data_IF_054219774197
#
_entry.id   IF_054219774197
#
_cell.length_a   1.000
_cell.length_b   1.000
_cell.length_c   1.000
_cell.angle_alpha   90.00
_cell.angle_beta   90.00
_cell.angle_gamma   90.00
#
_symmetry.space_group_name_H-M   'P 1'
#
loop_
_entity.id
_entity.type
_entity.pdbx_description
1 polymer ?
#
# COMPACT_ATOMS: atom_id res chain seq x y z
N UNK A 1 0.32 -25.15 1.72
CA UNK A 1 -0.70 -25.17 2.53
C UNK A 1 -1.77 -24.52 2.23
N UNK A 2 -3.17 -25.17 2.37
CA UNK A 2 -4.48 -24.59 2.01
C UNK A 2 -4.64 -23.69 2.68
N UNK A 3 -5.29 -22.13 1.96
CA UNK A 3 -5.08 -21.11 2.72
C UNK A 3 -6.83 -21.39 3.91
N UNK A 4 -6.37 -20.71 4.95
CA UNK A 4 -8.00 -19.89 5.58
C UNK A 4 -9.11 -20.55 4.93
N UNK A 5 -9.24 -19.53 4.00
CA UNK A 5 -9.98 -19.43 2.75
C UNK A 5 -10.69 -20.75 1.59
N UNK A 6 -9.15 -21.01 1.58
CA UNK A 6 -9.54 -22.64 1.03
C UNK A 6 -10.12 -23.92 1.94
N UNK A 7 -10.10 -23.46 2.77
CA UNK A 7 -10.21 -24.47 4.00
C UNK A 7 -11.88 -24.31 4.06
N UNK A 8 -12.12 -23.34 4.54
CA UNK A 8 -13.46 -22.55 4.82
C UNK A 8 -14.36 -23.50 3.55
N UNK A 9 -13.68 -23.16 2.26
CA UNK A 9 -14.77 -22.88 1.07
C UNK A 9 -15.07 -24.49 0.79
N UNK A 10 -13.92 -25.64 1.24
CA UNK A 10 -13.55 -26.96 0.70
C UNK A 10 -14.21 -27.74 1.37
N UNK A 11 -14.28 -27.02 2.52
CA UNK A 11 -14.45 -28.80 4.15
C UNK A 11 -15.69 -27.74 4.74
N UNK A 12 -15.80 -26.76 4.56
CA UNK A 12 -17.41 -25.86 5.98
C UNK A 12 -18.77 -25.97 4.68
N UNK A 13 -19.90 -25.72 5.90
CA UNK A 13 -21.11 -25.34 5.22
C UNK A 13 -21.51 -24.20 5.58
N UNK A 14 -20.33 -23.44 5.44
CA UNK A 14 -20.58 -21.86 6.11
C UNK A 14 -21.33 -21.33 4.69
N UNK A 15 -22.09 -20.40 4.92
CA UNK A 15 -22.75 -19.31 4.08
C UNK A 15 -22.08 -17.88 3.70
N UNK A 16 -21.87 -17.35 2.60
CA UNK A 16 -20.99 -16.48 2.21
C UNK A 16 -21.10 -15.02 3.34
N UNK A 17 -22.08 -14.68 3.92
CA UNK A 17 -22.46 -13.80 5.21
C UNK A 17 -21.82 -14.33 5.90
N UNK A 18 -21.77 -15.51 6.58
CA UNK A 18 -21.35 -16.70 7.86
C UNK A 18 -19.25 -16.41 7.58
N UNK A 19 -18.78 -16.63 6.36
CA UNK A 19 -17.33 -16.24 5.75
C UNK A 19 -16.96 -14.67 6.28
N UNK A 20 -18.08 -14.05 6.00
CA UNK A 20 -17.89 -12.38 6.24
C UNK A 20 -17.81 -12.05 7.58
N UNK A 21 -18.66 -12.78 8.02
CA UNK A 21 -18.61 -12.45 9.85
C UNK A 21 -17.75 -12.93 10.55
N UNK A 22 -17.13 -14.42 10.12
CA UNK A 22 -15.58 -15.29 10.53
C UNK A 22 -14.50 -13.81 9.95
N UNK A 23 -14.50 -13.46 8.92
CA UNK A 23 -13.28 -12.28 8.37
C UNK A 23 -13.09 -11.50 9.63
N UNK A 24 -14.83 -10.79 9.16
CA UNK A 24 -14.27 -9.16 10.51
C UNK A 24 -14.35 -9.80 12.32
N UNK A 25 -14.21 -10.94 12.35
CA UNK A 25 -14.25 -11.31 13.96
C UNK A 25 -12.51 -11.31 13.62
N UNK A 26 -11.86 -12.21 12.59
CA UNK A 26 -10.55 -12.56 12.68
C UNK A 26 -9.84 -11.10 12.25
N UNK A 27 -10.46 -10.05 11.59
CA UNK A 27 -9.64 -8.83 11.75
C UNK A 27 -9.23 -8.04 12.73
N UNK A 28 -10.51 -8.44 13.81
CA UNK A 28 -11.01 -7.87 15.40
C UNK A 28 -10.27 -8.35 16.18
N UNK A 29 -10.21 -9.98 16.18
CA UNK A 29 -9.75 -10.54 17.52
C UNK A 29 -8.16 -10.45 18.29
N UNK A 30 -7.39 -9.57 17.48
CA UNK A 30 -6.17 -9.37 18.33
C UNK A 30 -6.37 -8.65 19.50
N UNK A 31 -7.29 -7.63 19.58
CA UNK A 31 -7.51 -7.28 20.77
C UNK A 31 -8.02 -8.33 22.02
N UNK A 32 -8.60 -9.11 21.07
CA UNK A 32 -9.22 -10.65 22.00
C UNK A 32 -7.81 -11.06 22.63
N UNK A 33 -6.90 -11.41 21.88
CA UNK A 33 -5.73 -12.14 22.30
C UNK A 33 -5.03 -11.66 23.27
N UNK A 34 -4.77 -10.18 22.82
CA UNK A 34 -3.67 -8.94 23.84
C UNK A 34 -4.91 -8.77 25.19
N UNK A 35 -6.30 -8.60 25.28
CA UNK A 35 -6.84 -8.22 26.47
C UNK A 35 -6.85 -9.57 27.03
N UNK A 36 -6.45 -10.59 26.54
CA UNK A 36 -6.98 -12.09 27.54
C UNK A 36 -5.54 -12.86 27.61
N UNK A 37 -4.58 -12.23 27.51
CA UNK A 37 -3.09 -12.61 27.53
C UNK A 37 -2.98 -13.94 26.93
N UNK A 38 -3.67 -14.55 26.05
CA UNK A 38 -3.98 -15.66 25.72
C UNK A 38 -4.43 -16.07 24.00
N UNK A 39 -4.05 -17.09 23.69
CA UNK A 39 -4.21 -17.71 22.16
C UNK A 39 -5.31 -17.49 22.32
N UNK A 40 -5.74 -17.44 20.48
CA UNK A 40 -7.24 -17.96 19.90
C UNK A 40 -6.99 -18.77 18.90
N UNK A 41 -8.05 -19.18 18.84
CA UNK A 41 -7.99 -20.38 17.73
C UNK A 41 -9.59 -20.50 17.25
N UNK A 42 -9.45 -20.20 16.30
CA UNK A 42 -11.08 -20.20 15.24
C UNK A 42 -11.68 -21.82 14.87
N UNK A 43 -12.51 -22.44 15.51
CA UNK A 43 -13.08 -23.44 14.87
C UNK A 43 -14.26 -23.67 13.98
N UNK A 44 -14.71 -24.10 13.18
CA UNK A 44 -15.36 -24.03 11.99
C UNK A 44 -15.86 -26.01 11.61
N UNK A 45 -17.17 -25.71 12.29
CA UNK A 45 -17.70 -27.22 11.85
C UNK A 45 -17.51 -27.55 10.35
N UNK A 46 -17.16 -28.97 9.95
CA UNK A 46 -17.10 -29.70 8.89
C UNK A 46 -18.44 -29.83 8.55
N UNK A 47 -18.56 -29.62 6.75
CA UNK A 47 -19.74 -29.41 6.26
C UNK A 47 -20.47 -30.89 6.28
N UNK A 48 -19.64 -31.75 7.11
CA UNK A 48 -20.62 -33.22 7.06
C UNK A 48 -20.89 -33.60 8.71
N UNK A 49 -20.51 -32.34 9.24
CA UNK A 49 -20.52 -32.91 10.89
C UNK A 49 -19.95 -33.29 11.40
N UNK A 50 -18.50 -33.99 10.80
CA UNK A 50 -17.81 -34.75 11.36
C UNK A 50 -16.69 -34.51 12.44
N UNK A 51 -16.75 -33.29 12.60
CA UNK A 51 -15.47 -32.63 13.61
C UNK A 51 -15.58 -31.39 13.16
N UNK A 52 -14.10 -30.13 13.55
CA UNK A 52 -13.98 -29.17 13.47
C UNK A 52 -12.50 -29.08 12.89
N UNK A 53 -12.57 -27.98 12.08
CA UNK A 53 -11.47 -27.29 11.27
C UNK A 53 -11.13 -25.94 11.84
N UNK A 54 -9.91 -26.01 12.03
CA UNK A 54 -8.99 -24.72 12.47
C UNK A 54 -8.82 -23.72 11.51
N UNK A 55 -9.29 -23.20 11.18
CA UNK A 55 -9.80 -21.71 10.04
C UNK A 55 -8.48 -20.19 10.66
N UNK A 56 -8.00 -20.13 11.63
CA UNK A 56 -7.52 -19.62 12.05
C UNK A 56 -6.39 -19.94 13.44
N UNK A 57 -5.73 -18.69 13.86
CA UNK A 57 -5.12 -18.55 14.72
C UNK A 57 -4.70 -17.44 15.28
N UNK A 58 -4.66 -16.93 16.48
CA UNK A 58 -3.57 -15.88 16.50
C UNK A 58 -3.36 -15.88 18.05
N UNK A 59 -1.71 -15.24 18.06
CA UNK A 59 -1.47 -15.20 19.52
C UNK A 59 -0.86 -13.43 20.38
N UNK A 60 -1.33 -13.23 21.44
CA UNK A 60 -1.15 -12.23 21.87
C UNK A 60 0.16 -11.55 21.98
N UNK A 61 0.08 -10.22 21.79
CA UNK A 61 1.61 -9.49 22.06
C UNK A 61 1.78 -8.98 23.14
N UNK A 62 1.26 -9.20 24.01
CA UNK A 62 1.09 -8.89 25.55
C UNK A 62 1.76 -10.15 26.09
N UNK A 63 1.67 -11.13 25.91
CA UNK A 63 1.46 -12.66 27.12
C UNK A 63 2.46 -13.80 26.30
N UNK A 64 2.69 -14.80 27.30
CA UNK A 64 3.63 -15.87 26.50
C UNK A 64 2.31 -16.70 25.98
N UNK A 65 2.69 -16.97 24.35
CA UNK A 65 2.06 -17.96 24.04
C UNK A 65 2.20 -19.16 24.26
N UNK A 66 0.84 -20.02 24.57
CA UNK A 66 0.49 -21.48 24.76
C UNK A 66 0.63 -22.38 22.98
N UNK A 67 0.69 -21.57 22.37
CA UNK A 67 0.42 -22.44 21.16
C UNK A 67 1.55 -22.16 20.56
N UNK A 68 2.07 -23.08 20.40
CA UNK A 68 3.65 -23.44 19.47
C UNK A 68 3.92 -23.64 18.46
N UNK A 69 3.19 -24.36 17.54
CA UNK A 69 2.68 -24.69 16.50
C UNK A 69 1.60 -24.21 15.71
N UNK A 70 1.88 -24.14 14.25
CA UNK A 70 0.69 -23.63 14.11
C UNK A 70 -0.83 -24.59 13.68
N UNK A 71 -1.53 -24.22 14.37
CA UNK A 71 -2.72 -25.49 13.97
C UNK A 71 -3.78 -25.19 13.45
N UNK A 72 -3.44 -23.62 11.94
CA UNK A 72 -4.19 -23.57 10.50
C UNK A 72 -4.47 -24.88 10.01
N UNK A 73 -5.65 -25.23 9.62
CA UNK A 73 -5.80 -26.27 8.80
C UNK A 73 -5.39 -27.43 9.27
N UNK A 74 -5.88 -27.52 10.74
CA UNK A 74 -5.71 -29.31 11.40
C UNK A 74 -7.24 -29.33 11.61
N UNK A 75 -7.48 -30.84 11.35
CA UNK A 75 -9.20 -31.21 11.55
C UNK A 75 -8.77 -32.00 13.09
N UNK A 76 -9.88 -31.38 13.77
CA UNK A 76 -10.27 -32.32 15.42
C UNK A 76 -11.66 -33.37 14.84
N UNK A 77 -11.41 -34.57 15.04
CA UNK A 77 -13.48 -35.27 14.73
C UNK A 77 -13.69 -35.10 16.35
N UNK A 78 -15.05 -35.45 16.45
CA UNK A 78 -16.15 -34.90 17.25
C UNK A 78 -15.98 -35.36 18.38
N UNK A 79 -15.80 -36.59 18.73
CA UNK A 79 -15.74 -37.47 19.11
C UNK A 79 -14.29 -36.69 20.20
N UNK A 80 -13.27 -36.29 20.17
CA UNK A 80 -12.22 -35.44 20.18
C UNK A 80 -12.67 -34.31 21.28
N UNK A 81 -13.80 -33.68 20.87
CA UNK A 81 -14.14 -32.33 21.42
C UNK A 81 -15.44 -32.62 21.93
N UNK A 82 -15.70 -32.94 22.67
CA UNK A 82 -17.27 -32.93 23.38
C UNK A 82 -18.09 -31.77 23.92
N UNK A 83 -16.97 -31.18 24.62
CA UNK A 83 -17.04 -29.46 24.93
C UNK A 83 -17.56 -28.53 23.48
N UNK A 84 -16.62 -28.62 22.35
CA UNK A 84 -17.27 -28.09 20.99
C UNK A 84 -18.69 -28.72 20.69
N UNK A 85 -19.17 -29.40 20.65
CA UNK A 85 -20.16 -29.78 19.99
C UNK A 85 -21.38 -29.49 21.26
N UNK A 86 -20.91 -29.78 22.32
CA UNK A 86 -22.03 -28.58 23.07
C UNK A 86 -22.24 -27.07 22.98
N UNK A 87 -21.09 -26.19 22.84
CA UNK A 87 -20.73 -25.08 22.33
C UNK A 87 -21.69 -25.19 20.89
N UNK A 88 -21.67 -25.97 20.11
CA UNK A 88 -22.53 -25.72 18.67
C UNK A 88 -24.01 -26.11 18.56
N UNK A 89 -24.21 -26.90 19.86
CA UNK A 89 -25.42 -26.83 20.39
C UNK A 89 -26.39 -26.16 21.14
N UNK A 90 -25.70 -24.81 21.68
CA UNK A 90 -26.04 -23.79 21.74
C UNK A 90 -26.28 -23.85 23.27
N UNK A 91 -25.34 -24.70 24.39
CA UNK A 91 -25.14 -25.07 25.83
C UNK A 91 -24.70 -23.51 26.12
N UNK A 92 -24.37 -22.62 25.52
CA UNK A 92 -23.15 -21.38 25.73
C UNK A 92 -21.85 -21.70 25.73
N UNK A 93 -21.28 -20.89 26.19
CA UNK A 93 -19.80 -20.82 26.33
C UNK A 93 -19.35 -22.50 27.62
N UNK A 94 -18.50 -23.33 27.07
CA UNK A 94 -17.58 -24.54 27.78
C UNK A 94 -16.25 -24.27 28.38
N UNK A 95 -15.78 -24.67 29.80
CA UNK A 95 -14.55 -24.69 29.41
C UNK A 95 -14.08 -26.55 29.28
N UNK A 96 -12.92 -26.13 27.72
CA UNK A 96 -12.66 -27.73 27.74
C UNK A 96 -11.36 -28.30 28.67
N UNK A 97 -12.13 -29.36 29.46
CA UNK A 97 -11.55 -30.47 30.77
C UNK A 97 -10.79 -31.62 29.87
N UNK A 98 -10.45 -31.93 28.66
CA UNK A 98 -9.90 -32.97 28.25
C UNK A 98 -8.40 -33.13 28.29
N UNK A 99 -7.59 -33.98 29.30
CA UNK A 99 -6.57 -34.13 29.72
C UNK A 99 -5.19 -33.91 28.66
N UNK A 100 -6.01 -33.93 27.49
CA UNK A 100 -4.86 -34.02 26.64
C UNK A 100 -4.60 -32.22 25.90
N UNK A 101 -5.35 -31.40 26.83
CA UNK A 101 -4.95 -30.43 26.75
C UNK A 101 -3.41 -30.19 27.69
N UNK A 102 -3.22 -30.52 28.25
CA UNK A 102 -2.09 -30.18 29.37
C UNK A 102 -1.94 -29.40 30.94
N UNK A 103 -1.80 -30.30 31.49
CA UNK A 103 -2.52 -29.99 33.43
C UNK A 103 -2.18 -28.17 34.02
N UNK A 104 -1.49 -27.60 33.13
CA UNK A 104 -0.94 -25.82 33.19
C UNK A 104 -1.86 -25.32 32.51
N UNK A 105 -2.82 -25.86 31.02
CA UNK A 105 -3.37 -25.03 30.51
C UNK A 105 -4.82 -24.42 30.43
N UNK A 106 -5.58 -23.17 30.50
CA UNK A 106 -6.98 -23.45 30.81
C UNK A 106 -7.56 -23.10 28.77
N UNK A 107 -8.49 -23.73 28.97
CA UNK A 107 -8.94 -23.11 27.40
C UNK A 107 -10.46 -23.27 27.63
N UNK A 108 -10.90 -21.82 26.98
CA UNK A 108 -12.60 -21.82 27.05
C UNK A 108 -13.01 -21.76 26.02
N UNK A 109 -13.84 -22.50 25.67
CA UNK A 109 -14.34 -22.44 24.38
C UNK A 109 -16.02 -21.89 24.00
N UNK A 110 -16.21 -21.00 23.44
CA UNK A 110 -17.19 -19.42 22.92
C UNK A 110 -17.96 -19.59 21.77
N UNK A 111 -19.28 -19.67 21.85
CA UNK A 111 -19.62 -19.85 20.49
C UNK A 111 -19.13 -18.48 19.98
N UNK A 112 -19.38 -18.45 18.40
CA UNK A 112 -19.30 -17.60 17.67
C UNK A 112 -20.64 -17.18 16.87
N UNK A 113 -21.35 -16.19 17.58
CA UNK A 113 -23.18 -16.66 16.84
C UNK A 113 -22.80 -15.30 15.54
N UNK A 114 -23.89 -15.53 14.78
CA UNK A 114 -24.39 -14.69 13.85
C UNK A 114 -25.85 -14.36 14.18
N UNK A 115 -26.77 -13.61 14.40
CA UNK A 115 -27.93 -13.69 14.68
C UNK A 115 -28.48 -14.93 15.63
N UNK A 116 -29.30 -15.65 15.59
CA UNK A 116 -29.66 -16.55 16.68
C UNK A 116 -28.74 -18.08 16.22
N UNK A 117 -28.07 -18.06 15.35
CA UNK A 117 -26.92 -19.60 14.67
C UNK A 117 -25.77 -19.08 15.73
N UNK A 118 -24.98 -20.58 16.36
CA UNK A 118 -23.80 -20.49 16.07
C UNK A 118 -23.00 -21.26 14.95
N UNK A 119 -22.15 -20.22 14.55
CA UNK A 119 -21.54 -20.75 13.11
C UNK A 119 -20.35 -21.05 13.47
N UNK A 120 -19.51 -20.71 14.73
CA UNK A 120 -18.40 -21.18 14.75
C UNK A 120 -17.91 -21.04 16.29
N UNK A 121 -16.41 -21.89 16.93
CA UNK A 121 -16.12 -21.96 18.43
C UNK A 121 -14.70 -21.14 18.10
N UNK A 122 -15.13 -20.46 19.12
CA UNK A 122 -13.83 -19.36 19.48
C UNK A 122 -12.97 -20.25 20.50
N UNK A 123 -11.64 -20.66 20.69
CA UNK A 123 -10.68 -21.04 21.87
C UNK A 123 -10.12 -19.94 22.49
N UNK A 124 -10.12 -19.54 23.85
CA UNK A 124 -9.33 -19.40 24.10
C UNK A 124 -8.59 -19.51 25.45
N UNK A 125 -7.24 -19.84 24.97
CA UNK A 125 -6.33 -20.57 25.50
C UNK A 125 -5.18 -19.48 26.51
N UNK A 126 -5.46 -20.07 27.63
CA UNK A 126 -4.13 -18.95 28.46
C UNK A 126 -3.99 -20.20 29.54
N UNK A 127 -2.96 -19.73 30.15
CA UNK A 127 -2.18 -20.32 31.51
C UNK A 127 -3.11 -19.99 32.90
N UNK A 128 -3.51 -21.48 33.68
CA UNK A 128 -4.36 -21.74 34.73
C UNK A 128 -3.62 -21.23 36.14
N UNK A 129 -2.30 -20.95 36.04
CA UNK A 129 -1.95 -20.01 37.26
C UNK A 129 -1.24 -18.67 36.70
N UNK A 130 -1.57 -18.16 35.73
CA UNK A 130 -1.54 -16.49 35.68
C UNK A 130 -2.47 -15.68 36.91
N UNK A 131 -2.04 -15.34 38.25
CA UNK A 131 -2.86 -14.82 38.77
C UNK A 131 -2.59 -13.56 38.27
N UNK A 132 -3.95 -12.46 37.99
CA UNK A 132 -3.60 -10.84 37.67
C UNK A 132 -2.97 -10.47 38.98
N UNK A 133 -1.24 -10.24 38.24
CA UNK A 133 -0.54 -9.17 40.04
C UNK A 133 -0.87 -8.29 39.68
N UNK A 134 -1.41 -7.12 38.55
CA UNK A 134 -1.64 -5.93 38.39
C UNK A 134 -3.28 -5.40 37.66
N UNK A 135 -3.27 -4.11 38.61
CA UNK A 135 -4.65 -3.48 38.01
C UNK A 135 -4.92 -3.44 36.35
N UNK A 136 -3.58 -3.15 35.68
CA UNK A 136 -3.92 -3.37 33.73
C UNK A 136 -3.93 -4.59 33.70
N UNK A 137 -3.36 -5.94 34.15
CA UNK A 137 -3.86 -6.83 34.11
C UNK A 137 -5.87 -7.57 34.86
N UNK A 138 -6.10 -7.14 35.40
CA UNK A 138 -7.47 -6.95 35.97
C UNK A 138 -8.24 -6.52 35.07
N UNK A 139 -8.03 -5.00 34.51
CA UNK A 139 -8.80 -4.56 33.92
C UNK A 139 -8.95 -5.21 32.00
N UNK A 140 -7.80 -5.51 32.05
CA UNK A 140 -7.81 -5.65 30.32
C UNK A 140 -8.65 -7.73 30.69
N UNK A 141 -8.38 -8.31 31.57
CA UNK A 141 -8.98 -9.46 31.78
C UNK A 141 -10.59 -9.29 31.69
N UNK A 142 -10.79 -8.73 32.45
CA UNK A 142 -12.47 -7.91 32.73
C UNK A 142 -12.78 -7.53 30.98
N UNK A 143 -12.32 -6.85 30.20
CA UNK A 143 -12.69 -6.08 28.83
C UNK A 143 -12.75 -7.20 28.14
N UNK A 144 -11.46 -8.42 28.08
CA UNK A 144 -11.65 -9.37 27.19
C UNK A 144 -12.51 -10.59 27.45
N UNK A 145 -13.13 -10.98 28.53
CA UNK A 145 -14.28 -11.45 29.03
C UNK A 145 -15.76 -10.93 29.03
N UNK A 146 -15.75 -9.37 28.59
CA UNK A 146 -16.93 -8.60 28.45
C UNK A 146 -16.93 -8.56 26.91
N UNK A 147 -15.90 -8.68 25.82
CA UNK A 147 -15.75 -8.85 24.53
C UNK A 147 -15.96 -10.44 23.76
N UNK A 148 -15.62 -11.54 24.39
CA UNK A 148 -15.56 -12.51 24.68
C UNK A 148 -17.29 -13.18 24.83
N UNK A 149 -18.05 -11.97 25.50
CA UNK A 149 -19.36 -12.48 25.54
C UNK A 149 -20.32 -12.12 24.66
N UNK A 150 -19.65 -10.40 23.99
CA UNK A 150 -20.23 -10.04 22.90
C UNK A 150 -20.34 -10.81 22.28
N UNK A 151 -19.00 -11.69 21.68
CA UNK A 151 -18.80 -12.73 20.34
C UNK A 151 -19.47 -13.84 20.97
N UNK A 152 -20.48 -14.27 22.10
CA UNK A 152 -21.32 -15.31 22.58
C UNK A 152 -22.04 -14.65 21.62
N UNK A 153 -22.99 -13.33 22.53
CA UNK A 153 -24.04 -12.69 21.71
C UNK A 153 -24.22 -12.64 20.44
N UNK A 154 -23.36 -12.54 19.37
CA UNK A 154 -23.13 -12.03 17.70
C UNK A 154 -23.32 -10.12 18.11
N UNK A 155 -22.59 -9.97 19.24
CA UNK A 155 -22.59 -8.26 19.33
C UNK A 155 -21.32 -8.10 18.66
N UNK A 156 -20.17 -9.25 18.89
CA UNK A 156 -18.70 -8.51 18.18
C UNK A 156 -18.48 -10.03 17.12
N UNK A 157 -17.76 -9.34 16.42
CA UNK A 157 -17.04 -7.87 15.98
C UNK A 157 -18.31 -6.51 15.37
N UNK A 158 -18.37 -5.46 15.22
CA UNK A 158 -19.23 -4.23 15.52
C UNK A 158 -19.50 -4.11 13.82
N UNK A 159 -20.25 -4.09 12.97
CA UNK A 159 -20.74 -4.00 12.04
C UNK A 159 -20.01 -2.26 11.50
N UNK A 160 -18.75 -2.11 10.61
CA UNK A 160 -18.83 -0.49 10.17
C UNK A 160 -17.98 -0.63 9.18
N UNK A 161 -17.54 0.29 8.57
CA UNK A 161 -15.98 1.01 7.20
C UNK A 161 -15.08 0.85 8.64
N UNK A 162 -14.20 0.17 8.26
CA UNK A 162 -13.01 -0.26 9.21
C UNK A 162 -12.15 0.96 7.88
N UNK A 163 -11.21 1.58 8.58
CA UNK A 163 -10.02 2.25 7.72
C UNK A 163 -8.65 1.51 8.46
N UNK A 164 -8.00 0.86 7.14
CA UNK A 164 -6.73 0.42 7.40
C UNK A 164 -5.26 0.91 8.38
N UNK A 165 -5.83 2.03 8.85
CA UNK A 165 -4.72 2.71 9.96
C UNK A 165 -5.80 2.20 11.03
N UNK A 166 -6.93 2.56 11.57
CA UNK A 166 -6.94 1.76 12.81
C UNK A 166 -6.98 0.32 13.14
N UNK A 167 -6.93 -0.70 12.37
CA UNK A 167 -6.45 -1.34 12.29
C UNK A 167 -5.57 -2.10 13.06
N UNK A 168 -4.03 -1.19 12.52
CA UNK A 168 -3.19 -1.13 13.27
C UNK A 168 -2.61 -1.20 14.51
N UNK A 169 -4.10 -0.43 15.23
CA UNK A 169 -3.76 0.06 16.75
C UNK A 169 -3.72 -1.36 17.31
N UNK A 170 -2.91 -1.26 18.24
CA UNK A 170 -3.04 -2.61 19.32
C UNK A 170 -3.00 -2.18 20.95
N UNK A 171 -3.33 -3.00 22.09
CA UNK A 171 -3.41 -2.64 22.77
C UNK A 171 -2.35 -2.02 23.78
N UNK A 172 -1.30 -2.62 23.69
CA UNK A 172 0.10 -2.12 24.10
C UNK A 172 0.00 -0.58 23.15
N UNK A 173 -0.54 -0.15 22.51
CA UNK A 173 0.20 1.51 21.94
C UNK A 173 -0.78 2.53 22.98
N UNK A 174 -2.20 2.10 23.13
CA UNK A 174 -2.90 2.96 24.39
C UNK A 174 -4.18 2.27 24.34
N UNK A 175 -4.27 2.32 25.58
CA UNK A 175 -5.82 1.31 26.05
C UNK A 175 -6.82 1.96 27.16
N UNK A 176 -7.84 2.80 27.08
CA UNK A 176 -8.41 2.94 28.21
C UNK A 176 -10.06 2.32 28.01
N UNK A 177 -9.91 2.29 29.57
CA UNK A 177 -11.86 1.62 29.51
C UNK A 177 -12.45 2.72 30.18
N UNK A 178 -13.64 2.78 29.46
CA UNK A 178 -14.80 3.89 30.04
C UNK A 178 -15.79 3.05 30.89
N UNK A 179 -16.86 3.91 31.58
CA UNK A 179 -17.95 3.89 32.33
C UNK A 179 -19.14 3.79 31.09
N UNK A 180 -20.47 3.15 31.75
CA UNK A 180 -21.85 3.59 30.37
C UNK A 180 -22.22 5.25 30.48
N UNK A 181 -21.25 5.95 31.08
CA UNK A 181 -21.58 7.49 31.33
C UNK A 181 -20.22 8.45 30.08
N UNK A 182 -19.35 7.78 30.06
CA UNK A 182 -18.48 7.95 29.28
C UNK A 182 -16.99 8.21 29.97
N UNK A 183 -17.65 8.18 31.49
CA UNK A 183 -16.09 8.63 32.26
C UNK A 183 -15.03 7.79 32.13
N UNK A 184 -14.23 7.91 32.31
CA UNK A 184 -12.73 6.68 32.33
C UNK A 184 -12.90 6.05 33.45
N UNK A 185 -12.91 4.87 33.64
CA UNK A 185 -12.23 4.32 34.93
C UNK A 185 -11.20 3.55 34.91
N UNK A 186 -10.11 3.15 33.59
CA UNK A 186 -8.73 3.43 33.64
C UNK A 186 -8.50 3.64 31.96
N UNK A 187 -6.96 4.12 32.21
CA UNK A 187 -6.18 4.48 31.33
C UNK A 187 -4.68 3.78 31.56
N UNK A 188 -4.26 3.41 30.66
CA UNK A 188 -2.74 2.64 30.45
C UNK A 188 -2.07 3.53 30.32
N UNK A 189 -0.66 3.12 30.87
CA UNK A 189 0.42 3.89 30.93
C UNK A 189 0.75 4.77 29.87
N UNK A 190 0.74 4.24 28.27
CA UNK A 190 0.71 4.60 27.27
C UNK A 190 -0.42 5.61 26.63
N UNK A 191 -1.55 5.21 27.26
CA UNK A 191 -2.96 6.17 26.68
C UNK A 191 -2.49 7.68 27.87
N UNK A 192 -2.14 7.79 28.57
CA UNK A 192 -1.92 8.68 29.94
C UNK A 192 -0.73 9.87 29.13
N UNK A 193 0.31 8.94 28.51
CA UNK A 193 1.18 9.85 27.64
C UNK A 193 0.55 10.15 26.75
N UNK A 194 0.45 9.85 26.08
CA UNK A 194 -0.36 10.27 25.04
C UNK A 194 -1.32 11.51 24.83
N UNK A 195 -2.16 11.14 26.03
CA UNK A 195 -3.18 12.36 26.36
C UNK A 195 -2.19 13.68 27.01
N UNK A 196 -0.89 13.31 27.73
CA UNK A 196 -0.28 14.70 27.79
C UNK A 196 0.47 15.04 27.01
N UNK A 197 0.74 14.44 26.05
CA UNK A 197 1.23 15.02 24.99
C UNK A 197 0.40 15.72 23.81
N UNK A 198 -0.78 15.36 23.96
CA UNK A 198 -2.37 16.20 23.03
C UNK A 198 -2.59 17.38 23.89
N UNK A 199 -2.11 17.65 25.33
CA UNK A 199 -2.29 18.81 26.22
C UNK A 199 -2.98 18.11 27.36
N UNK A 200 -2.95 17.09 27.91
CA UNK A 200 -3.65 16.64 29.20
C UNK A 200 -2.83 17.75 30.03
N UNK A 201 -3.14 18.44 31.20
CA UNK A 201 -2.97 18.67 32.41
C UNK A 201 -3.56 18.51 33.66
N UNK A 202 -3.20 17.11 33.99
CA UNK A 202 -3.77 16.33 35.21
C UNK A 202 -3.95 14.73 34.90
N UNK A 203 -4.86 14.34 35.62
CA UNK A 203 -4.82 12.71 35.20
C UNK A 203 -6.04 12.42 34.28
N UNK A 204 -6.01 11.35 33.46
CA UNK A 204 -7.55 11.00 32.85
C UNK A 204 -8.24 10.24 33.00
N UNK A 205 -7.83 9.58 34.83
CA UNK A 205 -9.07 8.74 35.21
C UNK A 205 -10.22 9.82 36.43
N UNK A 206 -11.52 8.80 36.56
CA UNK A 206 -12.74 9.70 36.68
C UNK A 206 -13.18 10.92 36.12
N UNK A 207 -13.21 10.91 34.94
CA UNK A 207 -13.34 12.77 33.76
C UNK A 207 -14.15 11.65 32.86
N UNK A 208 -14.93 12.43 32.00
CA UNK A 208 -15.63 12.58 30.84
C UNK A 208 -14.63 12.43 30.03
N UNK A 209 -14.48 11.29 28.93
CA UNK A 209 -13.04 10.97 27.82
C UNK A 209 -13.60 12.20 26.77
N UNK A 210 -14.86 12.65 26.63
CA UNK A 210 -15.20 13.19 25.69
C UNK A 210 -14.57 14.82 25.79
N UNK A 211 -14.77 15.42 27.18
CA UNK A 211 -15.21 16.40 27.20
C UNK A 211 -13.54 16.86 27.37
N UNK A 212 -12.69 15.96 27.93
CA UNK A 212 -10.74 16.07 28.08
C UNK A 212 -10.48 16.15 26.94
N UNK A 213 -10.67 15.26 26.34
CA UNK A 213 -10.81 15.59 24.34
C UNK A 213 -10.54 16.71 23.53
N UNK A 214 -11.77 17.26 23.82
CA UNK A 214 -12.27 18.37 23.22
C UNK A 214 -11.68 19.57 24.09
N UNK A 215 -11.13 19.44 25.40
CA UNK A 215 -9.96 20.34 25.62
C UNK A 215 -8.84 20.59 25.07
N UNK A 216 -8.08 19.38 25.10
CA UNK A 216 -6.76 18.93 24.63
C UNK A 216 -6.61 19.74 23.14
N UNK A 217 -7.57 19.49 22.55
CA UNK A 217 -7.65 20.02 20.81
C UNK A 217 -8.11 21.42 20.41
N UNK A 218 -8.37 22.11 21.55
CA UNK A 218 -9.03 23.59 21.14
C UNK A 218 -9.80 23.79 20.34
N UNK A 219 -10.01 25.20 19.38
CA UNK A 219 -10.53 25.56 18.18
C UNK A 219 -10.79 24.98 17.06
N UNK A 220 -9.58 24.12 17.22
CA UNK A 220 -9.56 23.04 15.81
C UNK A 220 -11.20 22.20 15.53
N UNK A 221 -11.74 22.83 14.64
CA UNK A 221 -12.86 21.78 14.34
C UNK A 221 -12.92 20.33 15.12
N UNK A 222 -13.21 19.89 15.96
CA UNK A 222 -13.39 18.51 16.86
C UNK A 222 -14.45 18.55 15.78
N UNK A 223 -14.25 17.03 15.01
CA UNK A 223 -15.92 16.87 14.13
C UNK A 223 -17.05 16.30 14.81
N UNK A 224 -17.82 16.50 14.82
CA UNK A 224 -19.18 16.19 15.45
C UNK A 224 -19.12 14.86 15.53
N UNK A 225 -18.52 13.92 14.66
CA UNK A 225 -18.18 12.69 14.89
C UNK A 225 -17.34 11.72 15.97
N UNK A 226 -16.27 12.84 16.56
CA UNK A 226 -15.40 12.32 17.19
C UNK A 226 -15.81 12.80 18.79
N UNK A 227 -16.80 13.75 18.98
CA UNK A 227 -17.55 13.62 20.68
C UNK A 227 -18.63 12.69 20.52
N UNK A 228 -19.16 12.21 19.40
CA UNK A 228 -20.32 11.43 19.58
C UNK A 228 -19.47 9.74 19.48
N UNK A 229 -18.11 9.69 18.88
CA UNK A 229 -17.42 8.65 19.02
C UNK A 229 -17.04 8.25 20.46
N UNK A 230 -16.45 9.44 20.89
CA UNK A 230 -15.88 9.26 22.27
C UNK A 230 -16.94 9.04 23.73
N UNK A 231 -18.32 9.82 22.97
CA UNK A 231 -19.11 9.46 24.16
C UNK A 231 -19.77 7.70 23.85
N UNK A 232 -19.17 6.63 22.94
CA UNK A 232 -19.06 5.43 23.36
C UNK A 232 -20.69 4.68 22.98
N UNK A 233 -21.03 5.60 22.26
CA UNK A 233 -22.67 5.44 21.77
C UNK A 233 -22.59 4.30 20.80
N UNK A 234 -21.26 4.20 19.70
CA UNK A 234 -21.91 3.41 18.52
C UNK A 234 -19.64 3.29 18.63
N UNK A 235 -19.74 2.55 17.58
CA UNK A 235 -18.11 2.20 17.29
C UNK A 235 -17.68 3.09 16.44
N UNK A 236 -16.99 3.19 16.47
CA UNK A 236 -15.83 4.95 15.67
C UNK A 236 -14.49 4.44 15.80
N UNK A 237 -13.84 5.35 14.73
CA UNK A 237 -12.60 5.75 14.54
C UNK A 237 -12.28 7.21 14.64
N UNK A 238 -11.61 7.96 15.14
CA UNK A 238 -11.02 9.38 15.32
C UNK A 238 -9.72 9.28 15.44
N UNK A 239 -9.38 10.30 14.70
CA UNK A 239 -8.34 11.09 14.61
C UNK A 239 -8.42 11.93 15.26
N UNK A 240 -7.48 12.78 16.26
CA UNK A 240 -7.29 13.71 17.08
C UNK A 240 -6.43 14.55 16.54
N UNK A 241 -6.23 15.58 16.26
CA UNK A 241 -4.84 16.87 16.01
C UNK A 241 -4.70 17.54 16.82
N UNK A 242 -4.30 17.25 18.19
CA UNK A 242 -3.80 18.31 18.96
C UNK A 242 -2.35 19.58 18.74
N UNK A 243 -2.15 20.30 19.41
CA UNK A 243 -1.30 21.41 18.91
C UNK A 243 0.42 20.80 18.87
N UNK A 244 0.74 19.38 19.67
CA UNK A 244 1.90 18.82 19.83
C UNK A 244 1.70 17.12 19.55
N UNK A 245 0.86 16.91 19.32
CA UNK A 245 0.50 14.93 19.03
C UNK A 245 -0.54 14.96 18.37
N UNK A 246 -0.73 14.55 17.81
CA UNK A 246 -1.74 13.68 17.05
C UNK A 246 -2.27 12.08 17.40
N UNK A 247 -3.01 11.90 18.02
CA UNK A 247 -3.80 10.71 18.16
C UNK A 247 -4.89 10.27 17.19
N UNK A 248 -4.57 8.84 17.12
CA UNK A 248 -5.48 7.68 16.24
C UNK A 248 -6.82 6.83 17.43
N UNK A 249 -7.85 7.19 17.17
CA UNK A 249 -8.43 6.57 18.64
C UNK A 249 -9.07 5.46 17.78
N UNK A 250 -9.58 4.40 18.21
CA UNK A 250 -10.94 3.61 18.34
C UNK A 250 -11.49 2.84 19.01
N UNK A 251 -12.74 3.37 19.19
CA UNK A 251 -13.88 3.19 20.26
C UNK A 251 -14.71 2.09 19.83
N UNK A 252 -14.45 1.12 20.82
CA UNK A 252 -15.40 -0.79 20.80
C UNK A 252 -16.61 -0.26 21.85
N UNK A 253 -17.58 0.02 21.79
CA UNK A 253 -18.76 0.12 22.75
C UNK A 253 -19.00 -1.50 23.49
N UNK A 254 -18.89 -1.76 24.77
CA UNK A 254 -19.13 -2.83 25.54
C UNK A 254 -20.25 -2.91 25.95
N UNK A 255 -20.96 -3.90 25.83
CA UNK A 255 -22.18 -4.21 26.46
C UNK A 255 -22.20 -5.54 27.07
N UNK A 256 -23.00 -5.25 28.27
CA UNK A 256 -23.07 -6.83 28.91
C UNK A 256 -24.90 -6.94 28.99
N UNK A 257 -25.02 -8.24 29.87
CA UNK A 257 -26.54 -8.95 29.49
C UNK A 257 -27.14 -7.79 29.85
N UNK A 258 -28.14 -7.94 29.46
CA UNK A 258 -29.75 -6.62 29.92
C UNK A 258 -30.58 -7.80 30.45
N UNK A 259 -31.27 -7.31 31.56
CA UNK A 259 -32.78 -7.70 32.23
C UNK A 259 -33.39 -8.04 31.02
N UNK A 260 -33.81 -7.33 29.69
CA UNK A 260 -34.54 -8.11 28.72
C UNK A 260 -34.03 -8.72 27.72
N UNK A 261 -32.99 -9.43 27.04
CA UNK A 261 -32.17 -10.41 26.97
C UNK A 261 -31.74 -9.20 25.68
N UNK A 262 -31.51 -7.63 25.52
CA UNK A 262 -30.92 -6.95 24.92
C UNK A 262 -29.56 -6.56 25.65
N UNK A 263 -28.27 -6.39 25.07
CA UNK A 263 -27.44 -5.80 25.47
C UNK A 263 -27.40 -4.24 25.85
N UNK A 264 -27.26 -4.53 27.65
CA UNK A 264 -27.02 -3.55 28.39
C UNK A 264 -25.63 -2.55 27.88
N UNK A 265 -25.96 -1.47 27.70
CA UNK A 265 -24.44 -0.52 27.55
C UNK A 265 -23.47 0.02 28.76
N UNK A 266 -22.31 -0.91 28.93
CA UNK A 266 -21.81 -0.79 29.96
C UNK A 266 -20.32 -0.26 29.73
N UNK A 267 -20.54 0.51 29.17
CA UNK A 267 -19.28 1.52 28.42
C UNK A 267 -18.30 1.65 27.04
N UNK A 268 -17.22 1.95 27.11
CA UNK A 268 -16.54 1.18 26.01
C UNK A 268 -14.97 0.86 26.05
N UNK A 269 -14.35 0.08 25.09
CA UNK A 269 -13.31 0.39 25.33
C UNK A 269 -12.52 1.28 24.11
N UNK A 270 -11.31 2.10 24.40
CA UNK A 270 -11.16 2.47 23.71
C UNK A 270 -9.48 2.63 23.19
N UNK A 271 -8.61 2.25 22.08
CA UNK A 271 -7.66 1.87 21.68
C UNK A 271 -7.34 3.09 21.21
N UNK A 272 -5.84 3.60 21.26
CA UNK A 272 -5.12 4.87 20.54
C UNK A 272 -3.75 4.59 20.56
N UNK A 273 -3.30 5.25 19.75
CA UNK A 273 -1.53 5.54 19.69
C UNK A 273 -1.81 7.02 19.43
N UNK A 274 -0.39 7.24 19.45
CA UNK A 274 0.04 8.45 18.88
C UNK A 274 0.89 8.70 17.63
N UNK A 275 0.25 9.41 16.77
CA UNK A 275 0.95 8.97 15.44
C UNK A 275 1.37 10.43 14.37
N UNK A 276 1.72 11.28 15.83
CA UNK A 276 2.38 12.44 15.34
C UNK A 276 3.80 12.29 14.55
N UNK A 277 4.55 11.24 14.19
CA UNK A 277 5.32 11.09 13.56
C UNK A 277 5.08 10.79 12.29
N UNK A 278 4.28 9.55 12.16
CA UNK A 278 3.77 9.33 10.93
C UNK A 278 3.39 10.34 10.25
N UNK A 279 2.61 11.05 10.88
CA UNK A 279 2.04 12.08 10.22
C UNK A 279 2.74 13.41 9.72
N UNK A 280 3.83 13.49 10.41
CA UNK A 280 4.48 14.59 10.32
C UNK A 280 5.63 13.73 9.05
N UNK A 281 6.21 12.69 8.55
CA UNK A 281 6.63 11.85 7.83
C UNK A 281 6.10 11.82 6.47
N UNK A 282 4.46 11.66 6.80
CA UNK A 282 3.22 11.56 5.27
C UNK A 282 3.21 13.08 4.43
N UNK A 283 3.44 14.44 5.82
CA UNK A 283 3.12 15.61 5.24
C UNK A 283 4.80 15.95 4.22
N UNK A 284 5.76 15.44 5.27
CA UNK A 284 7.28 15.87 4.30
C UNK A 284 7.21 14.98 3.07
N UNK A 285 6.67 13.91 2.89
CA UNK A 285 6.45 13.29 1.26
C UNK A 285 5.87 14.22 0.28
N UNK A 286 4.55 14.46 1.35
CA UNK A 286 3.76 15.12 0.19
C UNK A 286 4.50 16.65 -0.24
N UNK A 287 4.92 17.27 0.91
CA UNK A 287 5.73 18.23 0.08
C UNK A 287 6.91 18.24 -0.98
N UNK A 288 7.92 17.16 -0.84
CA UNK A 288 8.81 17.12 -1.67
C UNK A 288 8.31 16.47 -2.91
N UNK A 289 7.17 16.01 -3.10
CA UNK A 289 7.01 15.66 -4.38
C UNK A 289 6.07 16.43 -4.57
N UNK A 290 5.41 17.52 -4.12
CA UNK A 290 5.02 18.68 -4.76
C UNK A 290 6.15 19.33 -5.32
N UNK A 291 7.33 19.62 -4.24
CA UNK A 291 8.52 20.46 -4.79
C UNK A 291 9.09 20.11 -6.00
N UNK A 292 9.16 18.56 -6.38
CA UNK A 292 9.24 17.97 -7.13
C UNK A 292 9.02 18.23 -8.69
N UNK A 293 7.44 17.82 -8.78
CA UNK A 293 6.68 18.54 -9.71
C UNK A 293 6.62 19.76 -10.02
N UNK A 294 6.82 20.63 -9.10
CA UNK A 294 7.40 22.09 -9.32
C UNK A 294 8.45 22.27 -10.02
N UNK A 295 9.44 21.73 -9.86
CA UNK A 295 11.15 21.80 -10.61
C UNK A 295 10.81 20.87 -12.13
N UNK A 296 9.91 19.88 -12.38
CA UNK A 296 9.75 19.62 -13.46
C UNK A 296 8.88 20.34 -14.23
N UNK A 297 7.65 21.44 -13.80
CA UNK A 297 7.00 22.26 -14.70
C UNK A 297 7.98 23.36 -15.09
N UNK A 298 8.99 23.52 -14.35
CA UNK A 298 9.40 24.47 -14.50
C UNK A 298 10.76 24.31 -15.10
N UNK A 299 11.19 23.32 -15.62
CA UNK A 299 12.25 22.79 -16.37
C UNK A 299 11.73 22.87 -17.90
N UNK A 300 10.01 22.06 -17.93
CA UNK A 300 9.85 22.30 -19.17
C UNK A 300 9.22 23.80 -19.67
N UNK A 301 8.90 24.64 -18.77
CA UNK A 301 8.73 25.98 -19.01
C UNK A 301 10.03 26.70 -19.58
N UNK A 302 11.07 26.55 -19.52
CA UNK A 302 12.19 26.55 -19.52
C UNK A 302 12.87 26.54 -21.11
N UNK A 303 12.63 25.50 -21.13
CA UNK A 303 13.02 24.56 -22.24
C UNK A 303 12.13 25.28 -23.26
N UNK A 304 10.53 25.24 -23.05
CA UNK A 304 9.93 25.88 -23.83
C UNK A 304 10.09 27.02 -24.23
N UNK A 305 10.88 28.68 -22.92
CA UNK A 305 11.05 29.77 -23.53
C UNK A 305 12.28 29.48 -24.35
N UNK A 306 13.34 28.79 -24.25
CA UNK A 306 14.73 28.42 -25.31
C UNK A 306 14.21 28.50 -26.57
N UNK A 307 13.27 27.19 -26.92
CA UNK A 307 13.00 26.91 -27.83
C UNK A 307 12.25 28.87 -28.79
N UNK A 308 11.19 29.18 -27.77
CA UNK A 308 10.45 30.52 -28.70
C UNK A 308 11.98 31.37 -29.08
N UNK A 309 12.54 31.78 -28.01
CA UNK A 309 13.80 32.79 -27.92
C UNK A 309 14.47 32.46 -29.53
N UNK A 310 14.84 31.06 -30.29
CA UNK A 310 16.13 30.52 -30.91
C UNK A 310 14.67 30.74 -31.62
N UNK A 311 13.46 30.19 -31.88
CA UNK A 311 12.98 30.38 -33.11
C UNK A 311 12.71 32.00 -33.94
N UNK A 312 12.49 33.10 -32.63
CA UNK A 312 12.79 34.15 -33.00
C UNK A 312 13.81 35.13 -33.93
N UNK A 313 14.83 34.25 -33.28
CA UNK A 313 16.44 34.71 -34.00
C UNK A 313 16.20 34.08 -35.22
N UNK A 314 16.04 32.38 -35.54
CA UNK A 314 15.96 32.06 -36.31
C UNK A 314 15.23 32.34 -37.65
N UNK A 315 14.05 33.70 -36.97
CA UNK A 315 13.17 34.29 -38.12
C UNK A 315 13.90 35.88 -38.45
N UNK A 316 14.53 36.10 -37.80
CA UNK A 316 15.44 36.98 -38.17
C UNK A 316 17.09 37.44 -38.39
N UNK A 317 17.25 35.73 -38.70
CA UNK A 317 18.59 35.53 -39.29
C UNK A 317 18.35 35.66 -41.05
N UNK A 318 19.31 36.63 -41.56
CA UNK A 318 19.25 36.50 -43.16
C UNK A 318 20.16 35.76 -43.49
N UNK A 319 21.00 34.79 -43.09
CA UNK A 319 22.30 33.89 -43.16
C UNK A 319 21.38 32.59 -43.40
N UNK A 320 21.39 31.78 -44.69
CA UNK A 320 20.44 30.75 -44.90
C UNK A 320 21.30 29.31 -44.00
N UNK A 321 22.36 29.11 -43.75
CA UNK A 321 23.04 28.62 -42.92
C UNK A 321 22.87 28.70 -41.24
N UNK A 322 22.96 30.24 -40.92
CA UNK A 322 22.65 30.12 -39.83
C UNK A 322 21.46 30.19 -39.17
N UNK A 323 20.42 30.41 -40.26
CA UNK A 323 18.90 30.45 -40.02
C UNK A 323 18.58 28.44 -40.04
N UNK A 324 19.27 28.15 -40.66
CA UNK A 324 18.83 26.14 -40.69
C UNK A 324 19.53 25.86 -39.36
N UNK A 325 20.67 26.03 -38.86
CA UNK A 325 21.44 25.13 -37.26
C UNK A 325 20.41 25.99 -36.54
N UNK A 326 19.73 27.53 -36.30
CA UNK A 326 19.00 27.86 -35.51
C UNK A 326 17.28 26.75 -34.99
N UNK A 327 16.96 26.36 -36.53
CA UNK A 327 15.81 25.68 -36.64
C UNK A 327 16.27 24.20 -36.17
N UNK A 328 17.44 23.69 -36.67
CA UNK A 328 17.98 22.88 -35.91
C UNK A 328 17.73 22.61 -34.30
N UNK A 329 18.53 23.91 -33.75
CA UNK A 329 18.53 24.34 -32.31
C UNK A 329 16.96 23.86 -31.34
N UNK A 330 15.85 24.85 -32.27
CA UNK A 330 14.67 24.88 -31.89
C UNK A 330 14.45 23.08 -32.03
N UNK A 331 14.31 21.91 -32.69
CA UNK A 331 13.60 20.99 -33.14
C UNK A 331 14.29 20.26 -32.01
N UNK A 332 15.70 20.72 -31.47
CA UNK A 332 16.41 19.41 -30.41
C UNK A 332 16.18 20.09 -29.16
N UNK A 333 15.52 20.91 -28.59
CA UNK A 333 15.42 22.02 -27.57
C UNK A 333 14.18 21.29 -26.96
N UNK A 334 13.08 21.01 -28.16
CA UNK A 334 11.83 20.40 -28.33
C UNK A 334 11.38 18.73 -27.73
N UNK A 335 12.90 18.52 -28.37
CA UNK A 335 13.18 16.81 -28.22
C UNK A 335 13.11 16.29 -26.51
N UNK A 336 14.73 17.15 -26.23
CA UNK A 336 14.92 17.82 -24.84
C UNK A 336 13.68 17.22 -23.88
N UNK A 337 12.33 18.27 -24.14
CA UNK A 337 11.37 18.99 -23.65
C UNK A 337 10.55 18.20 -23.34
N UNK A 338 10.16 17.03 -24.57
CA UNK A 338 9.23 15.90 -24.52
C UNK A 338 9.67 14.79 -24.14
N UNK A 339 10.97 14.56 -24.12
CA UNK A 339 11.62 13.32 -22.80
C UNK A 339 11.60 13.86 -21.47
N UNK A 340 12.06 14.84 -21.32
CA UNK A 340 12.25 15.43 -19.88
C UNK A 340 10.50 15.08 -19.68
N UNK A 341 9.69 15.35 -20.04
CA UNK A 341 8.00 15.24 -19.55
C UNK A 341 7.85 14.10 -19.03
N UNK A 342 8.13 13.59 -20.72
CA UNK A 342 7.72 11.63 -20.75
C UNK A 342 8.50 11.19 -19.27
N UNK A 343 9.51 11.82 -18.75
CA UNK A 343 10.15 10.73 -17.72
C UNK A 343 9.64 11.49 -16.30
N UNK A 344 9.57 12.43 -16.22
CA UNK A 344 9.37 13.37 -15.44
C UNK A 344 7.69 13.11 -14.21
N UNK A 345 7.28 12.08 -15.41
CA UNK A 345 5.84 11.63 -14.76
C UNK A 345 5.74 10.21 -13.87
N UNK A 346 7.30 9.34 -13.48
CA UNK A 346 7.30 8.36 -12.66
C UNK A 346 8.47 9.12 -12.06
N UNK A 347 8.32 8.85 -11.07
CA UNK A 347 9.03 9.19 -9.76
C UNK A 347 9.68 7.93 -8.80
N UNK A 348 9.58 6.80 -10.10
CA UNK A 348 10.41 5.36 -9.96
C UNK A 348 11.95 5.49 -10.38
N UNK A 349 12.72 4.40 -9.70
CA UNK A 349 14.35 4.69 -9.57
C UNK A 349 14.13 4.22 -10.71
N UNK A 350 12.94 3.12 -11.20
CA UNK A 350 13.09 2.35 -13.00
C UNK A 350 11.66 2.58 -13.60
N UNK A 351 11.91 2.75 -14.52
CA UNK A 351 11.11 3.82 -15.81
C UNK A 351 11.03 2.31 -17.16
N UNK A 352 9.50 1.78 -17.07
CA UNK A 352 9.04 0.90 -17.87
C UNK A 352 9.26 1.65 -19.17
N UNK A 353 10.68 1.64 -19.97
CA UNK A 353 10.57 2.29 -20.98
C UNK A 353 9.99 2.41 -22.69
N UNK A 354 9.66 0.87 -22.38
CA UNK A 354 9.20 0.43 -23.74
C UNK A 354 7.52 1.17 -24.01
N UNK A 355 6.74 1.98 -23.08
CA UNK A 355 6.26 2.62 -23.08
C UNK A 355 6.54 4.46 -23.84
N UNK A 356 7.33 4.75 -23.42
CA UNK A 356 8.44 5.96 -23.59
C UNK A 356 8.67 5.75 -24.98
N UNK A 357 9.61 4.81 -25.51
CA UNK A 357 9.81 4.40 -26.89
C UNK A 357 8.61 4.57 -27.73
N UNK A 358 7.71 4.05 -27.21
CA UNK A 358 6.21 4.18 -28.32
C UNK A 358 5.99 5.53 -28.46
N UNK A 359 5.63 6.36 -27.51
CA UNK A 359 5.15 7.29 -27.13
C UNK A 359 6.12 8.36 -28.06
N UNK A 360 7.71 8.44 -28.03
CA UNK A 360 8.77 8.79 -28.83
C UNK A 360 8.83 8.36 -30.12
N UNK A 361 8.81 7.03 -30.88
CA UNK A 361 8.34 7.03 -31.96
C UNK A 361 7.13 7.55 -32.81
N UNK A 362 5.89 7.38 -32.30
CA UNK A 362 5.34 8.33 -32.66
C UNK A 362 5.14 9.93 -32.64
N UNK A 363 5.92 10.51 -31.47
CA UNK A 363 5.55 12.25 -31.56
C UNK A 363 6.87 12.41 -33.12
N UNK A 364 8.22 11.90 -33.07
CA UNK A 364 8.92 12.08 -34.26
C UNK A 364 8.29 12.07 -35.55
N UNK A 365 7.35 10.85 -36.13
CA UNK A 365 6.85 10.53 -37.39
C UNK A 365 5.80 11.65 -37.45
N UNK A 366 5.09 11.99 -36.62
CA UNK A 366 3.98 13.55 -36.81
C UNK A 366 4.77 14.59 -36.93
N UNK A 367 5.75 14.47 -37.80
CA UNK A 367 6.78 15.60 -38.11
C UNK A 367 7.61 15.57 -39.94
N UNK A 368 7.38 14.33 -39.86
CA UNK A 368 7.88 13.45 -40.80
C UNK A 368 6.94 13.17 -42.06
N UNK A 369 5.95 13.53 -41.89
CA UNK A 369 5.23 13.29 -42.97
C UNK A 369 4.13 11.88 -42.98
N UNK A 370 2.86 11.81 -43.77
CA UNK A 370 2.10 10.45 -43.52
C UNK A 370 2.13 9.16 -43.83
N UNK A 371 3.56 9.58 -44.50
CA UNK A 371 3.72 8.22 -45.14
C UNK A 371 4.87 7.24 -44.77
N UNK A 372 5.69 8.09 -43.24
CA UNK A 372 6.54 7.34 -43.19
C UNK A 372 6.12 5.96 -41.56
N UNK A 373 6.61 5.36 -41.67
CA UNK A 373 5.87 4.32 -40.23
C UNK A 373 7.51 4.06 -39.89
N UNK A 374 7.02 3.59 -38.43
CA UNK A 374 8.11 3.28 -37.44
C UNK A 374 7.63 2.51 -36.43
N UNK A 375 8.37 1.34 -36.10
CA UNK A 375 8.04 0.11 -35.26
C UNK A 375 9.41 -0.29 -34.26
N UNK A 376 8.64 -0.49 -33.16
CA UNK A 376 9.79 -1.11 -32.28
C UNK A 376 9.49 -2.67 -32.65
N UNK A 377 10.65 -3.57 -32.35
CA UNK A 377 11.06 -5.31 -32.19
C UNK A 377 11.46 -5.80 -31.46
N UNK A 378 10.90 -6.02 -30.32
CA UNK A 378 11.46 -6.80 -28.86
C UNK A 378 11.18 -5.75 -27.60
N UNK A 379 12.21 -5.82 -26.09
CA UNK A 379 11.74 -4.78 -25.15
C UNK A 379 13.07 -4.59 -24.51
N UNK A 380 13.20 -2.88 -24.37
CA UNK A 380 13.66 -2.73 -23.13
C UNK A 380 13.78 -2.73 -21.59
N UNK A 381 12.37 -3.09 -21.25
CA UNK A 381 12.21 -3.31 -19.93
C UNK A 381 12.27 -2.13 -19.06
N UNK A 382 12.43 -2.42 -17.55
CA UNK A 382 12.52 -1.81 -16.66
C UNK A 382 14.13 -1.11 -16.59
N UNK A 383 14.53 -0.09 -16.82
CA UNK A 383 15.65 1.30 -16.90
C UNK A 383 15.64 2.01 -16.17
N UNK A 384 17.02 1.83 -15.10
CA UNK A 384 17.47 3.03 -14.43
C UNK A 384 16.71 4.70 -14.71
N UNK A 385 16.17 5.53 -14.28
CA UNK A 385 15.93 6.83 -14.79
C UNK A 385 17.38 7.41 -15.24
N UNK A 386 18.79 7.35 -14.69
CA UNK A 386 19.41 7.99 -15.32
C UNK A 386 20.19 7.40 -16.80
N UNK A 387 19.70 5.83 -17.26
CA UNK A 387 19.90 5.55 -18.30
C UNK A 387 18.75 6.02 -19.20
N UNK A 388 17.80 6.04 -18.97
CA UNK A 388 16.32 5.85 -19.37
C UNK A 388 16.57 7.41 -19.96
N UNK A 389 16.90 8.86 -19.62
CA UNK A 389 17.20 9.72 -19.80
C UNK A 389 17.60 10.12 -21.21
N UNK A 390 19.36 9.96 -21.33
CA UNK A 390 19.96 9.88 -22.38
C UNK A 390 19.55 8.63 -23.51
N UNK A 391 19.21 7.61 -23.08
CA UNK A 391 18.75 6.64 -24.05
C UNK A 391 17.09 7.24 -24.78
N UNK A 392 16.69 7.87 -24.42
CA UNK A 392 15.68 8.55 -24.92
C UNK A 392 16.02 9.63 -25.99
N UNK A 393 16.60 10.16 -25.76
CA UNK A 393 17.37 11.27 -26.40
C UNK A 393 18.16 10.30 -27.92
N UNK A 394 19.13 9.74 -27.43
CA UNK A 394 19.51 8.85 -28.46
C UNK A 394 18.97 8.16 -29.56
N UNK A 395 17.48 7.81 -28.74
CA UNK A 395 16.57 7.24 -29.76
C UNK A 395 16.13 8.20 -30.04
N UNK A 396 15.42 9.45 -30.15
CA UNK A 396 14.89 10.31 -30.31
C UNK A 396 15.64 11.63 -32.22
N UNK A 397 16.94 11.38 -31.60
CA UNK A 397 18.34 11.79 -32.44
C UNK A 397 17.89 10.96 -33.57
N UNK A 398 18.20 10.01 -33.62
CA UNK A 398 18.46 8.59 -34.28
C UNK A 398 17.03 8.63 -35.36
N UNK A 399 16.09 8.44 -34.69
CA UNK A 399 14.27 8.53 -35.14
C UNK A 399 14.65 9.16 -36.22
N UNK A 400 14.81 10.46 -35.65
CA UNK A 400 14.52 12.54 -36.48
C UNK A 400 15.24 12.14 -37.81
N UNK A 401 16.67 11.80 -37.53
CA UNK A 401 17.80 11.73 -38.48
C UNK A 401 17.15 10.56 -39.24
N UNK A 402 16.96 9.41 -39.17
CA UNK A 402 16.31 8.56 -40.14
C UNK A 402 14.77 9.25 -41.02
N UNK A 403 13.96 10.13 -40.14
CA UNK A 403 12.90 10.42 -40.96
C UNK A 403 13.52 11.85 -42.17
N UNK A 404 14.11 12.41 -41.56
CA UNK A 404 14.68 13.66 -42.22
C UNK A 404 15.15 13.23 -43.59
N UNK A 405 16.18 11.97 -43.57
CA UNK A 405 17.35 11.69 -44.43
C UNK A 405 17.06 11.04 -45.21
N UNK A 406 16.64 9.66 -44.98
CA UNK A 406 16.54 8.04 -45.49
C UNK A 406 15.14 8.53 -46.29
N UNK A 407 14.25 9.42 -46.98
CA UNK A 407 13.57 9.06 -47.04
C UNK A 407 12.74 10.69 -48.02
N UNK A 408 13.84 10.80 -48.52
CA UNK A 408 13.81 12.03 -49.95
C UNK A 408 12.28 11.90 -50.95
N UNK A 409 11.77 10.63 -51.21
CA UNK A 409 10.48 10.74 -51.82
C UNK A 409 8.82 10.31 -50.64
N UNK A 410 9.45 11.15 -49.01
CA UNK A 410 8.62 11.24 -48.46
C UNK A 410 7.95 9.79 -47.94
N UNK A 411 8.22 8.29 -47.96
CA UNK A 411 7.64 7.15 -47.49
C UNK A 411 8.97 6.21 -47.10
N UNK A 412 8.59 5.54 -46.55
CA UNK A 412 9.72 4.51 -45.90
C UNK A 412 9.02 3.98 -44.33
N UNK A 413 9.92 3.01 -44.35
CA UNK A 413 10.15 2.72 -42.54
C UNK A 413 11.16 3.01 -41.67
N UNK A 414 11.16 3.31 -40.51
CA UNK A 414 12.11 3.30 -39.41
C UNK A 414 11.84 1.97 -38.39
N UNK A 415 13.06 1.05 -38.55
CA UNK A 415 12.76 -0.25 -37.35
C UNK A 415 13.65 -0.37 -35.78
N UNK A 416 12.91 -0.07 -34.65
CA UNK A 416 14.19 -0.51 -33.58
C UNK A 416 14.01 -1.36 -33.46
N UNK A 417 15.17 -1.70 -33.31
CA UNK A 417 14.93 -3.65 -32.84
C UNK A 417 15.95 -3.24 -31.57
N UNK A 418 15.35 -3.89 -30.56
CA UNK A 418 15.69 -4.04 -29.01
C UNK A 418 16.10 -5.75 -28.68
N UNK A 419 17.08 -5.81 -28.08
CA UNK A 419 17.66 -6.82 -27.79
C UNK A 419 18.20 -6.46 -26.26
N UNK A 420 17.69 -7.63 -25.08
CA UNK A 420 18.45 -7.77 -23.42
C UNK A 420 18.40 -8.56 -23.55
N UNK A 421 19.22 -8.87 -23.23
CA UNK A 421 20.21 -10.22 -22.54
C UNK A 421 20.38 -9.98 -21.00
N UNK A 422 20.02 -10.16 -19.98
CA UNK A 422 20.52 -10.03 -18.64
C UNK A 422 20.84 -8.30 -18.57
N UNK A 423 22.13 -7.68 -18.02
CA UNK A 423 22.70 -6.60 -17.93
C UNK A 423 23.13 -6.03 -18.85
N UNK A 424 22.88 -6.78 -20.17
CA UNK A 424 23.62 -5.66 -21.28
C UNK A 424 22.04 -5.79 -22.58
N UNK A 425 21.92 -4.58 -22.88
CA UNK A 425 20.98 -3.70 -24.04
C UNK A 425 21.73 -3.49 -25.39
N UNK A 426 21.07 -4.60 -26.33
CA UNK A 426 21.71 -4.34 -27.74
C UNK A 426 20.27 -3.61 -28.45
N UNK A 427 20.39 -1.66 -28.84
CA UNK A 427 19.03 -1.08 -29.54
C UNK A 427 19.54 -1.12 -31.02
N UNK A 428 19.27 -1.65 -31.94
CA UNK A 428 19.44 -1.05 -33.43
C UNK A 428 18.42 -0.28 -34.00
N UNK A 429 18.54 1.14 -34.39
CA UNK A 429 17.46 2.19 -35.26
C UNK A 429 18.16 1.74 -36.74
N UNK A 430 16.95 1.38 -37.33
CA UNK A 430 17.42 0.95 -38.91
C UNK A 430 15.96 1.83 -39.74
N UNK A 431 16.74 2.08 -40.64
CA UNK A 431 15.64 3.21 -42.00
C UNK A 431 15.98 1.71 -43.28
N UNK A 432 15.04 2.07 -44.24
CA UNK A 432 15.25 1.70 -45.30
C UNK A 432 15.03 2.21 -47.33
N UNK A 433 15.58 3.46 -46.48
CA UNK A 433 15.99 4.47 -47.40
C UNK A 433 17.11 4.41 -47.96
N UNK A 434 17.86 5.78 -48.72
CA UNK A 434 18.62 5.56 -49.38
C UNK A 434 20.40 5.49 -49.00
N UNK A 435 20.06 5.42 -47.55
CA UNK A 435 21.36 4.99 -46.61
C UNK A 435 22.44 5.83 -46.49
N UNK A 436 23.53 5.83 -46.08
CA UNK A 436 24.33 6.91 -45.77
C UNK A 436 25.49 7.23 -47.15
N UNK A 437 25.90 8.30 -47.17
CA UNK A 437 26.93 9.20 -48.52
C UNK A 437 27.79 8.01 -48.00
N UNK A 438 28.88 8.59 -49.38
CA UNK A 438 29.95 8.02 -49.60
C UNK A 438 30.93 8.33 -48.68
N UNK A 439 30.92 9.62 -48.30
CA UNK A 439 31.72 10.79 -47.63
C UNK A 439 31.71 10.97 -46.08
N UNK A 440 30.42 10.00 -45.41
CA UNK A 440 29.75 10.08 -44.68
C UNK A 440 30.55 10.35 -43.28
N UNK A 441 30.57 11.30 -42.34
CA UNK A 441 31.65 11.54 -41.34
C UNK A 441 30.10 11.90 -40.13
N UNK A 442 30.32 10.82 -39.13
CA UNK A 442 29.52 11.29 -38.08
C UNK A 442 29.88 12.34 -37.26
N UNK A 443 30.85 13.12 -37.23
CA UNK A 443 31.32 14.13 -36.40
C UNK A 443 31.13 15.37 -37.14
N UNK A 444 30.49 15.03 -38.31
CA UNK A 444 30.17 16.78 -38.95
C UNK A 444 28.73 17.04 -38.58
N UNK A 445 27.74 15.92 -38.00
CA UNK A 445 26.55 15.95 -37.87
C UNK A 445 26.29 16.36 -36.19
N UNK A 446 25.78 17.42 -35.62
CA UNK A 446 25.82 17.87 -34.71
C UNK A 446 25.05 17.00 -33.85
N UNK A 447 24.12 16.15 -34.32
CA UNK A 447 22.94 15.36 -33.76
C UNK A 447 23.52 13.95 -33.35
N UNK A 448 24.39 14.08 -34.37
CA UNK A 448 24.96 12.58 -34.11
C UNK A 448 26.13 12.05 -33.43
N UNK A 449 27.23 13.72 -33.19
CA UNK A 449 27.98 14.08 -31.99
C UNK A 449 27.69 13.87 -30.73
N UNK A 450 26.47 14.37 -30.70
CA UNK A 450 25.92 13.79 -29.44
C UNK A 450 25.06 12.64 -28.99
N UNK A 451 24.80 12.05 -30.10
CA UNK A 451 25.04 10.76 -29.51
C UNK A 451 25.84 10.08 -29.06
N UNK A 452 27.01 9.96 -29.77
CA UNK A 452 28.28 9.44 -29.45
C UNK A 452 28.37 9.80 -27.90
N UNK A 453 28.39 10.80 -27.72
CA UNK A 453 28.51 11.53 -26.49
C UNK A 453 28.06 10.69 -25.55
N UNK A 454 26.64 10.58 -25.73
CA UNK A 454 25.34 10.10 -24.65
C UNK A 454 26.08 8.65 -24.49
N UNK A 455 26.09 8.51 -25.69
CA UNK A 455 26.62 6.69 -25.49
C UNK A 455 27.98 6.47 -25.19
N UNK A 456 28.57 6.88 -25.27
CA UNK A 456 30.45 6.31 -25.03
C UNK A 456 30.70 7.23 -23.60
N UNK A 457 30.12 8.78 -23.20
CA UNK A 457 30.51 9.27 -22.40
C UNK A 457 29.46 9.42 -20.82
N UNK A 458 28.17 9.05 -20.79
CA UNK A 458 27.24 9.27 -19.95
C UNK A 458 26.81 7.81 -19.91
N UNK A 459 26.82 7.01 -20.79
CA UNK A 459 25.96 5.52 -21.14
C UNK A 459 26.94 4.32 -21.14
N UNK A 460 28.58 4.91 -20.83
CA UNK A 460 29.73 3.94 -21.15
C UNK A 460 29.74 2.85 -22.26
N UNK A 461 28.79 2.61 -23.33
CA UNK A 461 28.36 2.05 -24.39
C UNK A 461 28.99 2.18 -25.61
N UNK A 462 28.62 1.30 -26.82
CA UNK A 462 29.90 1.59 -28.00
C UNK A 462 28.59 1.63 -28.85
N UNK A 463 28.95 2.78 -29.53
CA UNK A 463 28.30 3.10 -30.78
C UNK A 463 28.99 2.53 -32.41
N UNK A 464 27.96 1.85 -33.43
CA UNK A 464 28.44 1.01 -34.58
C UNK A 464 27.57 1.91 -35.84
N UNK A 465 28.21 2.19 -36.81
CA UNK A 465 27.40 2.50 -38.11
C UNK A 465 27.95 1.43 -39.14
N UNK A 466 26.55 0.97 -39.56
CA UNK A 466 26.17 0.31 -40.54
C UNK A 466 25.19 0.95 -41.83
N UNK A 467 25.93 1.16 -42.97
CA UNK A 467 25.33 1.45 -44.13
C UNK A 467 25.29 0.47 -45.45
N UNK A 468 24.40 0.60 -45.99
CA UNK A 468 24.20 0.17 -47.84
C UNK A 468 23.62 0.83 -48.94
N UNK A 469 24.54 1.37 -49.19
CA UNK A 469 23.54 2.81 -50.53
C UNK A 469 22.58 2.03 -51.23
N UNK A 470 21.39 2.65 -51.09
CA UNK A 470 20.14 2.15 -51.50
C UNK A 470 19.34 1.09 -51.08
N UNK A 471 19.63 0.59 -49.29
CA UNK A 471 19.24 -0.32 -48.74
C UNK A 471 19.18 -0.06 -47.25
N UNK A 472 19.56 1.09 -47.05
CA UNK A 472 18.81 2.28 -45.82
C UNK A 472 20.74 1.92 -44.82
N UNK A 473 20.69 2.88 -43.64
CA UNK A 473 21.25 3.09 -42.55
C UNK A 473 21.20 2.05 -41.45
N UNK A 474 21.89 1.39 -40.39
CA UNK A 474 21.14 1.21 -39.18
C UNK A 474 22.33 1.71 -38.24
N UNK A 475 22.04 1.83 -36.76
CA UNK A 475 23.08 2.79 -36.20
C UNK A 475 22.95 1.33 -34.74
N UNK A 476 23.91 0.94 -34.45
CA UNK A 476 23.59 -0.12 -33.51
C UNK A 476 24.63 0.30 -32.32
N UNK A 477 23.60 -0.05 -30.69
CA UNK A 477 24.16 0.76 -29.51
C UNK A 477 24.05 -0.36 -28.73
N UNK A 478 24.96 -0.89 -27.97
CA UNK A 478 25.66 -1.55 -26.95
C UNK A 478 25.62 -1.14 -25.83
N UNK A 479 25.08 -1.30 -24.39
CA UNK A 479 24.95 -1.07 -23.26
C UNK A 479 25.63 -1.83 -22.54
N UNK A 480 25.61 -1.90 -21.04
CA UNK A 480 26.08 -2.42 -20.00
C UNK A 480 25.26 -1.62 -19.14
N UNK A 481 24.23 -2.68 -18.61
CA UNK A 481 23.21 -1.63 -17.53
C UNK A 481 23.38 -1.84 -16.22
#
# INVERSE_FOLDING_TARGET
MPTPDDIIRSQTALAPADVGWVHALVADWQILADLSFGDLVLWVPDAESKGLWAVAQIRPTTGATTLLEDVTGTFVPAERSPAAGRVLAGEGAQDDDDPAVGDGLRVRLVPVRRGPDTIAVLAVRSGRDARATSHLEVTYRACAQALVAMVARGEFPTPGSRSDLADSLRVGDGFIRTRADGTVEYASPNALSAYRRLGLHGDLQDVDLAEVTAACVGRTPTDLSTAAALGGMAPAEAEVVGAEATLLLRVIPVTREGARGRGERDGAVVLLRDVTDLRLREKQLLSKEATIREIHHRVKNNLQTVAALLRLQARRMDVPEARAALEEAVRRVGSIALVHETLSQGFDESVAFDDIADRLLRSVLDVGGPQVRAERIGAFGLLPAEVATPLAMVLTELVQNAAEHAFPDGAGRVTVAVNRIRDRLRMRVSDDGVGLPADFDPTRSLGLSIVSTLVESELGGALEFESRPGRGATVAITLTL
#
